data_IF_098543999017
#
_entry.id   IF_098543999017
#
_cell.length_a   1.000
_cell.length_b   1.000
_cell.length_c   1.000
_cell.angle_alpha   90.00
_cell.angle_beta   90.00
_cell.angle_gamma   90.00
#
_symmetry.space_group_name_H-M   'P 1'
#
loop_
_entity.id
_entity.type
_entity.pdbx_description
1 polymer ?
#
# COMPACT_ATOMS: atom_id res chain seq x y z
N UNK A 1 8.72 -12.61 16.18
CA UNK A 1 8.74 -11.27 15.65
C UNK A 1 7.78 -10.46 16.36
N UNK A 2 8.10 -9.25 16.92
CA UNK A 2 7.08 -7.86 16.80
C UNK A 2 6.30 -7.93 15.72
N UNK A 3 5.27 -7.68 16.21
CA UNK A 3 4.23 -7.40 15.05
C UNK A 3 4.76 -5.28 14.38
N UNK A 4 4.68 -5.50 13.15
CA UNK A 4 4.92 -4.29 12.92
C UNK A 4 3.56 -3.33 13.26
N UNK A 5 4.23 -2.00 13.72
CA UNK A 5 3.33 -1.06 14.16
C UNK A 5 2.20 -0.90 12.98
N UNK A 6 0.84 -0.47 13.46
CA UNK A 6 -0.67 0.12 12.67
C UNK A 6 -0.01 1.95 12.63
N UNK A 7 -0.52 2.64 11.59
CA UNK A 7 -0.36 3.40 11.63
C UNK A 7 -2.10 4.21 11.59
N UNK A 8 -1.71 5.44 12.03
CA UNK A 8 -3.55 6.31 11.93
C UNK A 8 -3.03 7.48 10.88
N UNK A 9 -4.20 7.63 10.61
CA UNK A 9 -4.25 8.96 9.58
C UNK A 9 -3.12 10.24 9.64
N UNK A 10 -3.55 10.28 11.20
CA UNK A 10 -2.46 11.70 11.54
C UNK A 10 -1.19 11.20 11.55
N UNK A 11 -0.60 9.65 11.94
CA UNK A 11 0.42 9.50 11.72
C UNK A 11 0.89 9.44 10.23
N UNK A 12 0.09 9.48 9.32
CA UNK A 12 0.63 8.68 7.78
C UNK A 12 0.91 10.35 7.39
N UNK A 13 -0.41 11.44 7.83
CA UNK A 13 -0.01 13.15 7.53
C UNK A 13 1.62 13.41 7.48
N UNK A 14 1.55 13.07 9.32
CA UNK A 14 3.46 13.69 9.53
C UNK A 14 4.23 12.91 8.61
N UNK A 15 4.05 11.27 8.40
CA UNK A 15 5.30 10.66 7.35
C UNK A 15 5.18 11.67 5.98
N UNK A 16 3.56 11.66 5.47
CA UNK A 16 3.73 12.20 4.39
C UNK A 16 4.66 13.91 4.10
N UNK A 17 4.17 14.35 5.51
CA UNK A 17 4.77 15.79 5.39
C UNK A 17 6.37 15.74 5.33
N UNK A 18 7.31 14.68 5.96
CA UNK A 18 8.26 14.65 5.96
C UNK A 18 8.82 14.15 4.82
N UNK A 19 8.00 12.88 3.52
CA UNK A 19 8.49 13.21 2.41
C UNK A 19 8.40 13.94 2.01
N UNK A 20 7.69 15.47 2.40
CA UNK A 20 7.60 16.34 0.98
C UNK A 20 9.41 17.10 1.18
N UNK A 21 9.68 17.02 1.91
CA UNK A 21 10.93 17.86 2.17
C UNK A 21 12.55 17.20 1.59
N UNK A 22 12.04 15.04 0.94
CA UNK A 22 13.14 15.01 0.61
C UNK A 22 13.22 15.06 -1.30
N UNK A 23 14.43 14.69 -1.67
CA UNK A 23 14.30 15.18 -3.20
C UNK A 23 13.30 14.30 -4.19
N UNK A 24 13.58 13.27 -4.16
CA UNK A 24 11.83 12.52 -4.47
C UNK A 24 10.74 12.46 -3.34
N UNK A 25 10.15 13.83 -3.34
CA UNK A 25 9.33 13.95 -2.65
C UNK A 25 7.82 13.30 -3.06
N UNK A 26 6.93 13.51 -4.40
CA UNK A 26 5.82 12.78 -4.85
C UNK A 26 5.99 11.54 -4.88
N UNK A 27 7.01 10.76 -5.37
CA UNK A 27 7.52 9.34 -5.41
C UNK A 27 7.09 8.71 -4.19
N UNK A 28 7.90 9.10 -3.09
CA UNK A 28 8.18 8.74 -1.79
C UNK A 28 6.75 8.47 -1.11
N UNK A 29 6.23 10.06 -1.44
CA UNK A 29 4.64 10.03 -1.04
C UNK A 29 4.07 9.28 -1.21
N UNK A 30 3.60 8.88 -2.75
CA UNK A 30 3.15 7.99 -3.42
C UNK A 30 3.32 6.30 -2.78
N UNK A 31 4.48 5.97 -2.86
CA UNK A 31 4.58 4.32 -2.41
C UNK A 31 4.19 4.56 -0.71
N UNK A 32 4.22 5.10 -0.09
CA UNK A 32 3.89 5.37 1.33
C UNK A 32 2.23 4.95 1.09
N UNK A 33 1.53 6.14 0.76
CA UNK A 33 0.00 6.04 0.33
C UNK A 33 -0.55 4.73 -0.43
N UNK A 34 0.39 4.31 -1.40
CA UNK A 34 -0.10 2.85 -1.70
C UNK A 34 0.18 1.97 -1.34
N UNK A 35 1.04 1.61 -0.45
CA UNK A 35 0.71 0.41 0.96
C UNK A 35 -0.24 0.76 2.12
N UNK A 36 -0.15 1.92 2.66
CA UNK A 36 -1.66 2.59 3.47
C UNK A 36 -3.01 2.39 2.68
N UNK A 37 -3.05 2.60 1.27
CA UNK A 37 -4.96 2.71 0.47
C UNK A 37 -4.91 1.31 0.30
N UNK A 38 -4.46 0.62 -0.28
CA UNK A 38 -4.21 -0.80 -1.22
C UNK A 38 -3.66 -1.65 -0.59
N UNK A 39 -2.54 -1.87 0.28
CA UNK A 39 -2.61 -2.89 1.35
C UNK A 39 -0.80 -3.28 0.45
N UNK A 40 -0.21 -3.00 -0.29
CA UNK A 40 0.73 -3.40 -1.10
C UNK A 40 1.90 -3.59 -0.32
N UNK A 41 2.48 -5.05 -0.40
CA UNK A 41 4.14 -5.29 0.07
C UNK A 41 5.22 -3.98 -0.79
N UNK A 42 5.93 -4.53 -0.25
CA UNK A 42 7.40 -3.37 -0.66
C UNK A 42 7.99 -4.33 -1.72
N UNK A 43 7.81 -5.78 -1.92
CA UNK A 43 8.53 -6.42 -3.07
C UNK A 43 7.49 -6.30 -4.84
N UNK A 44 6.00 -6.09 -3.68
CA UNK A 44 4.88 -5.71 -5.07
C UNK A 44 4.89 -4.54 -5.37
N UNK A 45 5.23 -3.34 -4.51
CA UNK A 45 5.36 -2.15 -5.00
C UNK A 45 6.70 -1.61 -6.17
N UNK A 46 7.93 -2.66 -5.68
CA UNK A 46 9.13 -2.83 -6.33
C UNK A 46 8.78 -3.34 -8.04
N UNK A 47 7.99 -3.96 -8.00
CA UNK A 47 7.53 -4.54 -9.33
C UNK A 47 6.55 -4.16 -10.25
N UNK A 48 5.82 -2.98 -9.71
CA UNK A 48 4.81 -2.74 -10.74
C UNK A 48 5.10 -1.36 -11.43
N UNK A 49 5.31 -1.78 -13.35
CA UNK A 49 4.89 -1.12 -13.88
C UNK A 49 4.33 0.08 -14.03
N UNK A 50 4.12 1.18 -15.19
CA UNK A 50 3.00 2.11 -15.33
C UNK A 50 2.25 1.53 -15.95
N UNK A 51 1.98 0.48 -16.33
CA UNK A 51 1.11 0.06 -17.45
C UNK A 51 0.17 -0.86 -16.79
N UNK A 52 0.38 -1.03 -15.42
CA UNK A 52 -0.22 -1.72 -14.22
C UNK A 52 -1.26 -0.61 -13.78
N UNK A 53 -0.66 0.23 -13.85
CA UNK A 53 -1.63 1.28 -12.84
C UNK A 53 -2.30 2.30 -14.01
N UNK A 54 -1.92 2.92 -15.18
CA UNK A 54 -2.75 3.67 -15.81
C UNK A 54 -2.85 2.79 -17.22
N UNK A 55 -3.77 3.10 -17.67
CA UNK A 55 -4.36 2.93 -19.31
C UNK A 55 -3.38 3.49 -20.07
N UNK A 56 -4.13 3.34 -21.57
CA UNK A 56 -2.99 3.74 -22.62
C UNK A 56 -3.44 5.20 -22.98
N UNK A 57 -4.36 6.11 -22.64
CA UNK A 57 -4.26 7.12 -22.11
C UNK A 57 -3.80 8.06 -20.78
N UNK A 58 -3.35 7.81 -20.51
CA UNK A 58 -2.46 7.65 -19.37
C UNK A 58 -3.41 7.93 -17.80
N UNK A 59 -4.38 7.60 -17.70
CA UNK A 59 -5.51 7.52 -16.72
C UNK A 59 -5.34 6.41 -15.91
N UNK A 60 -5.43 7.21 -14.31
CA UNK A 60 -5.05 5.74 -13.18
C UNK A 60 -6.59 4.82 -13.32
N UNK A 61 -6.37 3.52 -13.60
CA UNK A 61 -7.18 2.27 -13.23
C UNK A 61 -8.22 2.27 -12.28
N UNK A 62 -8.76 1.91 -11.84
CA UNK A 62 -9.33 1.75 -10.99
C UNK A 62 -9.20 0.51 -10.23
N UNK A 63 -8.46 -0.58 -10.48
CA UNK A 63 -8.19 -1.97 -10.52
C UNK A 63 -6.93 -2.12 -11.32
N UNK A 64 -6.21 -3.07 -10.97
CA UNK A 64 -5.61 -4.13 -11.73
C UNK A 64 -4.85 -5.61 -11.01
N UNK A 65 -4.12 -6.22 -11.51
CA UNK A 65 -3.73 -7.89 -11.50
C UNK A 65 -2.57 -7.82 -11.44
N UNK A 66 -2.38 -8.01 -9.61
CA UNK A 66 -0.66 -8.15 -9.71
C UNK A 66 -0.40 -9.90 -10.37
N UNK A 67 0.48 -10.00 -11.51
CA UNK A 67 0.51 -11.05 -11.78
C UNK A 67 1.35 -11.96 -10.59
N UNK A 68 1.30 -13.97 -11.10
CA UNK A 68 1.98 -14.03 -9.75
C UNK A 68 3.51 -13.88 -9.47
N UNK A 69 3.89 -13.54 -11.03
CA UNK A 69 5.52 -12.74 -10.31
C UNK A 69 5.86 -11.75 -9.55
N UNK A 70 4.95 -10.97 -9.58
CA UNK A 70 5.07 -9.62 -8.74
C UNK A 70 4.62 -9.54 -7.21
N UNK A 71 3.60 -10.74 -7.22
CA UNK A 71 3.13 -10.88 -6.39
C UNK A 71 3.92 -11.84 -5.28
N UNK A 72 4.13 -11.70 -3.77
CA UNK A 72 4.61 -12.47 -2.95
C UNK A 72 3.83 -13.99 -2.77
N UNK A 73 4.18 -14.80 -2.95
CA UNK A 73 3.72 -16.57 -2.76
C UNK A 73 2.72 -16.97 -4.35
N UNK A 74 3.43 -16.45 -5.25
CA UNK A 74 3.29 -17.04 -6.87
C UNK A 74 2.23 -16.80 -6.95
N UNK A 75 1.01 -16.28 -6.48
CA UNK A 75 -0.68 -15.85 -6.56
C UNK A 75 -0.74 -15.06 -7.63
N UNK A 76 -1.65 -14.66 -8.24
CA UNK A 76 -2.08 -12.87 -8.71
C UNK A 76 -3.20 -13.13 -8.41
N UNK A 77 -3.28 -11.68 -8.48
CA UNK A 77 -4.70 -10.66 -7.67
C UNK A 77 -5.01 -9.66 -7.74
N UNK A 78 -6.24 -9.39 -7.69
CA UNK A 78 -6.74 -7.93 -7.98
C UNK A 78 -6.68 -6.96 -6.88
N UNK A 79 -5.85 -5.57 -7.19
CA UNK A 79 -5.97 -4.50 -6.65
C UNK A 79 -6.36 -3.45 -6.83
N UNK A 80 -7.16 -3.07 -6.09
CA UNK A 80 -8.52 -1.91 -6.18
C UNK A 80 -7.58 -0.64 -5.77
N UNK A 81 -7.98 0.22 -6.33
CA UNK A 81 -7.31 1.79 -6.15
C UNK A 81 -8.62 2.74 -6.04
N UNK A 82 -8.84 2.78 -4.67
CA UNK A 82 -9.74 3.73 -4.34
C UNK A 82 -9.75 4.75 -4.38
N UNK A 83 -10.35 6.24 -4.43
CA UNK A 83 -10.49 7.38 -4.73
C UNK A 83 -9.39 8.66 -3.95
N UNK A 84 -9.04 8.29 -2.97
CA UNK A 84 -7.97 8.88 -2.99
C UNK A 84 -6.49 8.35 -3.59
N UNK A 85 -6.23 7.37 -3.33
CA UNK A 85 -5.08 6.52 -4.15
C UNK A 85 -5.45 7.04 -5.45
N UNK A 86 -6.22 6.58 -6.19
CA UNK A 86 -6.44 7.40 -7.79
C UNK A 86 -5.98 9.11 -7.89
N UNK A 87 -6.07 9.88 -6.93
CA UNK A 87 -5.56 11.24 -6.77
C UNK A 87 -4.30 11.62 -6.91
N UNK A 88 -4.13 10.82 -5.76
CA UNK A 88 -2.55 10.80 -5.59
C UNK A 88 -1.83 10.39 -6.71
N UNK A 89 -1.92 9.02 -7.13
CA UNK A 89 -1.70 8.60 -8.88
C UNK A 89 -1.60 9.50 -10.21
N UNK A 90 -2.55 10.07 -9.73
CA UNK A 90 -3.00 11.29 -11.01
C UNK A 90 -2.14 12.48 -10.77
N UNK A 91 -1.91 12.55 -9.61
CA UNK A 91 -0.59 13.59 -9.64
C UNK A 91 0.57 13.22 -9.74
N UNK A 92 0.83 12.18 -9.20
CA UNK A 92 2.56 11.19 -9.61
C UNK A 92 2.78 11.22 -11.35
N UNK A 93 1.36 10.66 -11.89
CA UNK A 93 1.25 10.55 -13.17
C UNK A 93 1.87 11.56 -14.07
N UNK A 94 1.64 12.69 -13.57
CA UNK A 94 1.94 14.19 -14.65
C UNK A 94 3.64 14.32 -14.75
N UNK A 95 4.25 13.64 -13.45
CA UNK A 95 5.74 13.42 -13.51
C UNK A 95 6.60 12.42 -14.69
N UNK A 96 5.80 11.63 -14.71
CA UNK A 96 6.29 10.38 -15.88
C UNK A 96 6.17 10.06 -16.92
N UNK A 97 6.96 9.73 -18.11
CA UNK A 97 6.83 9.48 -19.62
C UNK A 97 6.24 8.15 -19.35
N UNK A 98 4.31 8.03 -19.30
CA UNK A 98 3.41 7.02 -19.52
C UNK A 98 3.38 6.27 -20.82
N UNK A 99 4.69 6.54 -21.73
CA UNK A 99 4.47 5.99 -23.20
C UNK A 99 5.44 5.04 -23.37
N UNK A 100 5.96 4.23 -22.06
CA UNK A 100 6.25 2.95 -21.73
C UNK A 100 5.86 2.61 -20.83
N UNK A 101 4.55 1.48 -21.04
CA UNK A 101 3.80 0.60 -20.07
C UNK A 101 5.09 -0.06 -19.13
N UNK A 102 5.94 -0.43 -19.78
CA UNK A 102 6.58 -1.84 -19.46
C UNK A 102 7.41 -1.35 -18.24
N UNK A 103 7.73 0.19 -18.00
CA UNK A 103 9.14 0.66 -17.42
C UNK A 103 8.56 0.73 -15.81
N UNK A 104 9.16 0.90 -14.84
CA UNK A 104 8.71 0.75 -13.46
C UNK A 104 7.95 1.99 -13.59
N UNK A 105 6.89 1.85 -12.16
CA UNK A 105 6.16 2.67 -11.66
C UNK A 105 6.90 3.52 -10.56
N UNK A 106 7.99 3.11 -10.04
CA UNK A 106 8.57 3.81 -9.28
C UNK A 106 10.51 3.05 -9.69
N UNK A 107 10.87 4.53 -9.95
CA UNK A 107 12.04 4.35 -10.05
C UNK A 107 13.02 4.93 -8.96
N UNK A 108 14.13 4.01 -8.79
CA UNK A 108 15.30 4.49 -7.85
C UNK A 108 16.29 5.73 -8.37
N UNK A 109 17.23 6.20 -7.48
CA UNK A 109 17.99 7.11 -7.68
C UNK A 109 18.89 6.76 -8.57
N UNK A 110 19.20 5.31 -9.19
CA UNK A 110 19.99 4.84 -10.13
C UNK A 110 19.64 4.81 -11.29
N UNK A 111 17.70 5.22 -11.56
CA UNK A 111 17.28 5.03 -12.87
C UNK A 111 17.01 3.37 -12.87
N UNK A 112 15.89 3.25 -13.24
CA UNK A 112 15.25 1.47 -13.66
C UNK A 112 14.64 1.66 -11.75
N UNK A 113 14.21 -0.32 -11.97
CA UNK A 113 13.33 -0.51 -10.70
C UNK A 113 13.80 -0.62 -9.03
N UNK A 114 13.34 -0.26 -8.49
CA UNK A 114 13.57 -0.73 -6.85
C UNK A 114 14.07 -2.39 -7.21
N UNK A 115 15.17 -2.88 -6.20
CA UNK A 115 14.66 -3.85 -5.67
C UNK A 115 13.53 -4.23 -4.80
N UNK A 116 13.23 -5.27 -4.02
CA UNK A 116 12.85 -5.38 -2.77
C UNK A 116 13.48 -5.13 -1.74
N UNK A 117 14.66 -4.96 -1.71
CA UNK A 117 15.26 -4.85 -0.49
C UNK A 117 15.35 -3.50 -0.19
N UNK A 118 16.07 -3.01 -1.95
CA UNK A 118 15.92 -1.04 -1.79
C UNK A 118 15.06 -0.64 -1.47
N UNK A 119 13.87 -1.01 -2.06
CA UNK A 119 12.01 -0.59 -1.38
C UNK A 119 12.19 -0.93 0.35
N UNK A 120 12.39 -2.03 0.86
CA UNK A 120 12.43 -2.11 2.20
C UNK A 120 13.30 -1.20 2.80
N UNK A 121 13.80 -1.11 2.22
CA UNK A 121 14.86 0.54 3.45
C UNK A 121 14.38 1.46 2.87
N UNK A 122 13.76 1.74 1.88
CA UNK A 122 12.94 2.91 1.72
C UNK A 122 12.27 3.13 2.97
N UNK A 123 11.10 2.69 2.59
CA UNK A 123 10.43 2.34 4.22
C UNK A 123 11.10 2.97 5.21
N UNK A 124 12.07 1.74 5.57
CA UNK A 124 12.53 1.90 6.90
C UNK A 124 13.54 3.33 7.50
N UNK A 125 14.04 3.70 6.32
CA UNK A 125 14.37 5.51 6.29
C UNK A 125 13.43 6.43 7.08
N UNK A 126 12.18 5.92 6.01
CA UNK A 126 11.01 7.45 5.52
C UNK A 126 10.39 7.57 7.28
N UNK A 127 10.19 5.67 7.70
CA UNK A 127 9.78 6.11 8.81
C UNK A 127 10.22 6.19 10.27
N UNK A 128 11.92 5.80 10.35
CA UNK A 128 12.22 6.21 11.45
C UNK A 128 12.49 7.68 11.13
N UNK A 129 12.64 8.30 10.25
CA UNK A 129 13.44 9.99 10.02
C UNK A 129 12.06 11.10 10.22
N UNK A 130 11.35 10.24 10.05
CA UNK A 130 9.51 10.86 10.64
C UNK A 130 9.24 10.70 11.90
N UNK A 131 9.97 9.88 12.87
CA UNK A 131 10.06 9.54 13.98
C UNK A 131 9.23 8.68 14.64
N UNK A 132 8.45 7.59 13.93
CA UNK A 132 7.95 5.94 13.47
C UNK A 132 9.27 4.96 13.89
N UNK A 133 10.08 4.68 14.85
CA UNK A 133 11.27 3.97 14.78
C UNK A 133 10.77 2.56 14.31
N UNK A 134 9.60 2.18 15.64
CA UNK A 134 8.70 1.01 15.02
C UNK A 134 8.19 0.47 14.07
N UNK A 135 8.29 1.18 13.20
CA UNK A 135 7.31 1.01 11.61
C UNK A 135 8.25 0.72 10.88
N UNK A 136 7.44 -0.59 9.82
CA UNK A 136 8.22 -1.10 8.85
C UNK A 136 7.76 -0.93 7.63
N UNK A 137 8.55 -1.96 6.73
CA UNK A 137 7.99 -1.65 5.35
C UNK A 137 5.95 -2.50 5.44
N UNK A 138 5.96 -3.36 6.67
CA UNK A 138 4.78 -3.79 6.27
C UNK A 138 3.34 -2.93 7.41
N UNK A 139 3.82 -1.85 7.41
CA UNK A 139 2.75 -0.78 8.48
C UNK A 139 1.77 -0.21 7.77
N UNK A 140 2.10 0.18 6.69
CA UNK A 140 1.32 0.83 5.50
C UNK A 140 -0.45 -0.51 5.21
N UNK A 141 0.58 -1.63 5.43
CA UNK A 141 -0.35 -2.87 4.69
C UNK A 141 -1.13 -3.34 5.86
N UNK A 142 -0.46 -3.10 7.15
CA UNK A 142 -1.03 -3.54 8.23
C UNK A 142 -2.49 -3.03 8.67
N UNK A 143 -2.28 -1.30 8.33
CA UNK A 143 -3.02 -0.26 8.65
C UNK A 143 -4.23 -0.40 7.67
N UNK A 144 -3.88 -0.90 6.49
CA UNK A 144 -5.01 -0.93 5.38
C UNK A 144 -6.44 -2.13 5.88
N UNK A 145 -5.39 -3.30 6.74
CA UNK A 145 -6.02 -4.19 6.53
C UNK A 145 -6.89 -3.94 8.01
N UNK A 146 -6.42 -3.21 9.15
CA UNK A 146 -7.10 -3.11 10.24
C UNK A 146 -7.82 -2.00 10.30
N UNK A 147 -7.80 -0.95 9.20
CA UNK A 147 -8.49 -0.07 9.16
C UNK A 147 -9.88 -0.18 8.43
N UNK A 148 -10.11 -1.41 7.55
CA UNK A 148 -11.22 -2.34 7.05
C UNK A 148 -12.13 -2.85 8.06
N UNK A 149 -11.02 -3.69 8.82
CA UNK A 149 -11.95 -4.30 9.54
C UNK A 149 -12.60 -3.59 10.74
N UNK A 150 -11.98 -2.60 11.27
CA UNK A 150 -12.31 -1.60 11.94
C UNK A 150 -13.56 -1.11 11.42
N UNK A 151 -14.01 -1.61 10.24
CA UNK A 151 -15.57 -0.35 9.26
C UNK A 151 -16.34 -2.29 8.90
N UNK A 152 -16.04 -2.84 9.63
CA UNK A 152 -16.49 -4.67 9.48
C UNK A 152 -16.49 -5.14 8.64
N UNK A 153 -14.99 -4.86 7.46
CA UNK A 153 -15.45 -5.69 6.33
C UNK A 153 -15.27 -6.92 6.52
N UNK A 154 -15.88 -8.16 6.00
CA UNK A 154 -15.40 -9.38 6.09
C UNK A 154 -14.02 -10.28 6.18
N UNK A 155 -14.03 -10.65 7.17
CA UNK A 155 -12.38 -11.48 7.15
C UNK A 155 -12.03 -11.74 5.72
N UNK A 156 -12.71 -12.65 4.81
CA UNK A 156 -12.71 -13.27 3.60
C UNK A 156 -12.42 -12.40 2.69
N UNK A 157 -13.27 -10.99 2.88
CA UNK A 157 -13.11 -10.09 1.51
C UNK A 157 -11.65 -9.58 2.07
N UNK A 158 -11.48 -9.40 3.05
CA UNK A 158 -10.08 -9.08 3.76
C UNK A 158 -9.20 -9.83 3.06
N UNK A 159 -9.06 -11.03 3.31
CA UNK A 159 -7.74 -12.02 3.33
C UNK A 159 -7.82 -11.65 1.62
N UNK A 160 -8.65 -11.75 0.97
CA UNK A 160 -8.44 -11.83 -1.00
C UNK A 160 -8.10 -10.12 -1.36
N UNK A 161 -8.20 -8.89 -0.29
CA UNK A 161 -7.88 -7.86 -0.53
C UNK A 161 -6.34 -7.65 -0.29
N UNK A 162 -6.09 -8.73 1.10
CA UNK A 162 -4.68 -8.63 1.19
C UNK A 162 -4.02 -9.91 -0.03
N UNK A 163 -4.29 -10.61 -0.04
CA UNK A 163 -4.02 -11.86 -1.13
C UNK A 163 -3.40 -12.29 0.20
N UNK A 164 -4.04 -12.97 1.16
CA UNK A 164 -4.03 -13.79 1.91
C UNK A 164 -3.96 -15.07 1.52
N UNK A 165 -2.85 -16.59 1.83
CA UNK A 165 -3.33 -17.74 1.30
C UNK A 165 -3.88 -18.22 2.69
N UNK A 166 -4.26 -18.01 3.74
CA UNK A 166 -4.90 -18.20 4.97
C UNK A 166 -5.51 -17.14 5.24
N UNK A 167 -7.11 -17.03 5.93
CA UNK A 167 -7.45 -16.32 6.59
C UNK A 167 -7.17 -16.37 8.12
N UNK A 168 -6.58 -17.77 8.51
CA UNK A 168 -5.49 -17.23 9.92
C UNK A 168 -4.50 -16.21 10.23
N UNK A 169 -4.11 -15.44 8.87
CA UNK A 169 -2.91 -14.60 8.46
C UNK A 169 -4.13 -13.56 8.32
N UNK A 170 -4.68 -13.72 8.21
CA UNK A 170 -6.43 -12.16 8.45
C UNK A 170 -6.58 -11.90 9.67
N UNK A 171 -7.15 -13.15 10.67
CA UNK A 171 -7.95 -13.28 11.94
C UNK A 171 -6.45 -12.16 12.54
N UNK A 172 -5.36 -12.74 12.88
CA UNK A 172 -4.22 -11.70 13.08
C UNK A 172 -4.20 -10.61 13.34
N UNK A 173 -4.99 -9.72 12.65
CA UNK A 173 -5.17 -8.04 12.35
C UNK A 173 -6.27 -7.28 12.73
N UNK A 174 -7.33 -8.54 13.27
CA UNK A 174 -8.95 -7.84 13.70
C UNK A 174 -9.12 -8.55 15.03
N UNK A 175 -8.63 -7.57 15.59
CA UNK A 175 -9.16 -7.25 17.08
C UNK A 175 -10.50 -6.71 17.42
N UNK A 176 -11.60 -7.84 17.98
CA UNK A 176 -12.50 -7.67 18.37
C UNK A 176 -12.87 -6.76 19.46
N UNK A 177 -13.36 -5.58 19.37
CA UNK A 177 -13.85 -4.68 20.42
C UNK A 177 -15.41 -4.34 20.51
N UNK A 178 -15.95 -4.11 21.59
CA UNK A 178 -17.05 -3.99 22.30
C UNK A 178 -18.18 -2.90 21.57
N UNK A 179 -17.52 -2.19 20.68
CA UNK A 179 -18.08 -0.96 19.77
C UNK A 179 -18.38 -1.92 19.06
N UNK A 180 -17.35 -2.86 18.33
CA UNK A 180 -17.89 -3.55 17.18
C UNK A 180 -19.55 -4.32 17.15
N UNK A 181 -19.27 -5.24 18.17
CA UNK A 181 -20.69 -5.96 18.74
C UNK A 181 -21.31 -5.38 18.71
N UNK A 182 -21.54 -4.14 19.59
CA UNK A 182 -22.49 -3.57 20.10
C UNK A 182 -23.43 -2.85 18.48
N UNK A 183 -22.61 -2.56 17.79
CA UNK A 183 -22.93 -1.77 15.98
C UNK A 183 -23.29 -2.83 15.04
N UNK A 184 -22.99 -4.08 15.43
CA UNK A 184 -23.71 -5.40 14.89
C UNK A 184 -24.69 -6.08 15.13
N UNK A 185 -24.97 -5.86 16.73
CA UNK A 185 -26.33 -5.93 16.77
C UNK A 185 -27.63 -4.88 16.67
N UNK A 186 -27.24 -3.77 16.55
CA UNK A 186 -28.12 -2.53 16.01
C UNK A 186 -28.57 -2.52 14.51
N UNK A 187 -27.90 -4.19 13.69
CA UNK A 187 -28.46 -4.01 12.34
C UNK A 187 -29.52 -5.13 12.35
N UNK A 188 -29.40 -5.71 13.31
CA UNK A 188 -31.12 -6.31 13.66
C UNK A 188 -32.10 -5.74 13.92
#
# INVERSE_FOLDING_TARGET
>A
MAQAQTLSDAQLKRILQWCSTRRHSTRDRTIIQFSFYAGLRAKELAALTRGDVYDDEGRVREQFTLSAAQAKGGRSRTVWINRRLRRVLAEYGVGLNLRDPKRALFESQKGGAFSANTMTQLFLVIYKAAGFAHASSHSGRRSFITNLAAKSVSVRVLAELAGHSSIQTTQRYIDVNPKQMSNAVELL
#
